data_IF_466357740372
#
_entry.id   IF_466357740372
#
_cell.length_a   1.000
_cell.length_b   1.000
_cell.length_c   1.000
_cell.angle_alpha   90.00
_cell.angle_beta   90.00
_cell.angle_gamma   90.00
#
_symmetry.space_group_name_H-M   'P 1'
#
loop_
_entity.id
_entity.type
_entity.pdbx_description
1 polymer ?
#
# COMPACT_ATOMS: atom_id res chain seq x y z
N UNK A 1 -7.36 12.94 11.18
CA UNK A 1 -6.45 13.61 10.18
C UNK A 1 -7.11 14.39 9.13
N UNK A 2 -6.47 15.63 8.68
CA UNK A 2 -6.79 16.37 7.27
C UNK A 2 -6.53 15.40 6.09
N UNK A 3 -7.60 15.78 5.15
CA UNK A 3 -7.10 15.39 3.96
C UNK A 3 -5.52 15.46 3.35
N UNK A 4 -4.77 16.51 3.77
CA UNK A 4 -3.82 16.57 3.40
C UNK A 4 -2.77 15.91 4.38
N UNK A 5 -3.14 15.79 4.90
CA UNK A 5 -2.26 14.63 5.90
C UNK A 5 -2.59 13.05 5.65
N UNK A 6 -3.79 13.23 4.92
CA UNK A 6 -4.17 11.73 4.86
C UNK A 6 -3.53 11.62 3.25
N UNK A 7 -3.43 12.81 2.45
CA UNK A 7 -2.42 12.52 1.28
C UNK A 7 -1.09 11.99 1.27
N UNK A 8 -0.62 13.00 2.18
CA UNK A 8 0.75 12.81 2.89
C UNK A 8 1.52 11.03 3.07
N UNK A 9 0.33 11.03 4.19
CA UNK A 9 0.50 9.58 4.90
C UNK A 9 -0.07 8.51 3.68
N UNK A 10 -0.90 8.58 2.52
CA UNK A 10 -1.23 7.95 1.53
C UNK A 10 0.01 7.52 0.32
N UNK A 11 0.78 8.67 0.27
CA UNK A 11 2.32 8.76 -0.48
C UNK A 11 3.36 7.95 0.20
N UNK A 12 3.58 8.36 1.36
CA UNK A 12 4.78 7.19 2.29
C UNK A 12 4.21 5.69 1.86
N UNK A 13 2.89 5.36 2.65
CA UNK A 13 2.43 4.30 2.53
C UNK A 13 2.40 3.24 1.02
N UNK A 14 2.32 4.15 0.27
CA UNK A 14 2.57 3.64 -1.23
C UNK A 14 3.94 3.19 -1.54
N UNK A 15 5.04 4.17 -1.19
CA UNK A 15 6.11 3.98 -1.19
C UNK A 15 7.05 2.94 -0.60
N UNK A 16 6.75 2.72 0.78
CA UNK A 16 6.99 1.74 1.91
C UNK A 16 6.86 0.31 1.17
N UNK A 17 5.09 0.10 0.83
CA UNK A 17 4.54 -0.94 0.10
C UNK A 17 5.30 -1.12 -1.41
N UNK A 18 5.66 -0.27 -2.18
CA UNK A 18 6.42 -0.57 -3.17
C UNK A 18 7.74 -1.23 -3.20
N UNK A 19 8.58 -0.15 -2.02
CA UNK A 19 9.87 -0.53 -1.75
C UNK A 19 9.97 -2.38 -1.34
N UNK A 20 8.73 -2.47 -0.44
CA UNK A 20 8.89 -3.98 0.24
C UNK A 20 8.43 -5.17 -0.73
N UNK A 21 7.07 -4.63 -1.98
CA UNK A 21 7.47 -5.58 -2.86
C UNK A 21 8.23 -5.81 -3.46
N UNK A 22 9.45 -4.58 -3.98
CA UNK A 22 10.66 -5.05 -4.76
C UNK A 22 11.34 -6.07 -4.13
N UNK A 23 11.74 -5.50 -2.44
CA UNK A 23 12.24 -6.51 -2.28
C UNK A 23 12.20 -8.24 -1.78
N UNK A 24 10.97 -8.22 -1.85
CA UNK A 24 10.11 -9.69 -1.68
C UNK A 24 10.14 -10.38 -3.37
N UNK A 25 9.53 -9.55 -4.23
CA UNK A 25 9.75 -10.09 -5.54
C UNK A 25 11.06 -10.05 -6.61
N UNK A 26 11.71 -9.41 -6.13
CA UNK A 26 12.67 -9.01 -6.94
C UNK A 26 13.78 -9.57 -5.95
N UNK A 27 14.42 -8.74 -4.84
CA UNK A 27 15.52 -9.38 -4.10
C UNK A 27 15.47 -10.17 -3.03
N UNK A 28 14.36 -11.03 -3.28
CA UNK A 28 14.02 -12.29 -2.86
C UNK A 28 14.75 -12.02 -0.64
N UNK A 29 14.49 -10.72 -0.64
CA UNK A 29 14.51 -10.02 0.44
C UNK A 29 14.34 -9.83 1.56
N UNK A 30 13.22 -10.13 1.95
CA UNK A 30 12.35 -9.32 2.76
C UNK A 30 12.76 -8.84 3.78
N UNK A 31 11.74 -7.52 4.07
CA UNK A 31 12.62 -7.01 5.65
C UNK A 31 11.99 -6.82 6.36
N UNK A 32 10.22 -7.08 6.44
CA UNK A 32 9.35 -7.19 7.01
C UNK A 32 8.41 -8.41 7.00
N UNK A 33 7.64 -8.51 8.04
CA UNK A 33 6.97 -9.63 8.04
C UNK A 33 5.89 -9.57 7.06
N UNK A 34 4.86 -10.95 6.85
CA UNK A 34 3.68 -10.51 6.05
C UNK A 34 2.60 -9.72 6.90
N UNK A 35 2.62 -9.90 8.02
CA UNK A 35 2.25 -9.43 8.86
C UNK A 35 2.13 -7.72 9.45
N UNK A 36 3.26 -7.64 9.02
CA UNK A 36 3.94 -5.64 9.12
C UNK A 36 3.22 -5.03 7.38
N UNK A 37 3.54 -6.14 6.33
CA UNK A 37 2.91 -5.66 4.95
C UNK A 37 1.31 -5.45 5.06
N UNK A 38 0.68 -6.56 5.58
CA UNK A 38 -0.49 -6.41 6.26
C UNK A 38 -1.36 -5.31 6.71
N UNK A 39 -0.01 -4.85 7.83
CA UNK A 39 -1.07 -3.33 8.50
C UNK A 39 -0.64 -2.51 7.47
N UNK A 40 0.66 -2.21 6.62
CA UNK A 40 0.72 -0.71 5.79
C UNK A 40 -0.36 -1.06 4.71
N UNK A 41 -0.80 -2.43 4.20
CA UNK A 41 -2.30 -2.02 3.13
C UNK A 41 -3.38 -1.91 3.95
N UNK A 42 -3.30 -2.42 5.10
CA UNK A 42 -4.72 -2.22 5.81
C UNK A 42 -5.09 -0.40 6.19
N UNK A 43 -3.59 -0.16 6.78
CA UNK A 43 -3.69 1.85 6.62
C UNK A 43 -3.80 1.85 5.28
N UNK A 44 -3.33 1.85 4.66
CA UNK A 44 -3.61 2.60 2.97
C UNK A 44 -5.12 2.42 2.54
N UNK A 45 -5.56 0.73 2.79
CA UNK A 45 -6.93 0.70 2.34
C UNK A 45 -7.94 2.01 3.30
N UNK A 46 -7.68 1.57 4.23
CA UNK A 46 -8.47 2.18 5.32
C UNK A 46 -8.34 4.28 4.63
N UNK A 47 -7.22 4.81 4.77
CA UNK A 47 -7.29 6.19 4.58
C UNK A 47 -7.99 6.20 2.80
N UNK A 48 -7.69 5.28 2.18
CA UNK A 48 -8.39 5.53 0.47
C UNK A 48 -9.87 5.03 0.52
N UNK A 49 -10.29 4.18 1.56
CA UNK A 49 -12.09 4.55 1.69
C UNK A 49 -12.34 5.71 2.57
N UNK A 50 -11.72 6.19 3.68
CA UNK A 50 -12.54 7.45 3.98
C UNK A 50 -11.93 8.49 3.03
N UNK A 51 -11.00 8.67 2.26
CA UNK A 51 -10.62 9.56 1.19
C UNK A 51 -10.87 9.03 -0.43
N UNK A 52 -11.80 8.90 -1.03
CA UNK A 52 -11.80 8.31 -2.29
C UNK A 52 -11.33 9.01 -3.11
N UNK A 53 -11.01 10.58 -3.47
CA UNK A 53 -10.41 11.24 -4.41
C UNK A 53 -8.85 11.08 -4.60
N UNK A 54 -8.57 10.20 -3.41
CA UNK A 54 -7.04 10.08 -3.32
C UNK A 54 -6.47 8.61 -3.51
N UNK A 55 -7.73 8.02 -4.46
CA UNK A 55 -7.31 6.64 -4.95
C UNK A 55 -7.08 6.79 -6.16
N UNK A 56 -5.79 6.42 -6.70
CA UNK A 56 -5.19 6.29 -7.94
C UNK A 56 -4.69 5.13 -8.30
N UNK A 57 -4.98 5.10 -9.93
CA UNK A 57 -5.32 3.24 -10.42
C UNK A 57 -3.83 2.77 -10.42
N UNK A 58 -2.50 3.33 -10.16
CA UNK A 58 -1.67 3.04 -9.75
C UNK A 58 -1.34 2.79 -7.89
N UNK A 59 -2.19 2.95 -7.39
CA UNK A 59 -1.87 2.39 -5.64
C UNK A 59 -2.28 0.79 -5.75
N UNK A 60 -1.22 0.32 -4.95
CA UNK A 60 -1.39 -1.05 -4.49
C UNK A 60 -2.16 -1.52 -4.04
N UNK A 61 -3.32 -0.79 -3.58
CA UNK A 61 -4.81 -1.00 -3.06
C UNK A 61 -5.64 -1.55 -4.01
N UNK A 62 -4.91 -1.45 -5.47
CA UNK A 62 -6.25 -1.42 -6.71
C UNK A 62 -5.23 -2.49 -7.71
N UNK A 63 -4.48 -3.21 -6.87
CA UNK A 63 -3.90 -4.11 -7.52
C UNK A 63 -4.71 -5.63 -6.47
N UNK A 64 -5.70 -6.10 -7.40
CA UNK A 64 -7.08 -6.54 -6.82
C UNK A 64 -5.95 -7.73 -7.03
N UNK A 65 -6.15 -9.13 -6.19
CA UNK A 65 -5.30 -10.12 -6.11
C UNK A 65 -5.90 -10.86 -7.64
N UNK A 66 -5.60 -10.82 -8.72
CA UNK A 66 -6.09 -11.57 -9.84
C UNK A 66 -4.81 -12.91 -9.73
N UNK A 67 -4.12 -13.65 -9.53
CA UNK A 67 -4.00 -15.09 -9.25
C UNK A 67 -5.09 -15.78 -9.91
N UNK A 68 -5.92 -15.90 -10.97
CA UNK A 68 -6.80 -16.46 -11.60
C UNK A 68 -6.63 -17.78 -10.50
N UNK A 69 -8.00 -18.63 -10.32
CA UNK A 69 -8.45 -20.15 -9.51
C UNK A 69 -8.03 -21.14 -10.45
#
# INVERSE_FOLDING_TARGET
MSKEEAKKRVEELRKLIRHHDYLYYVLNKPEISDSEYDKLMFELRKIEETYPDLVTPDSPTQRVGGFPA
#
